data_IF_787829087719
#
_entry.id   IF_787829087719
#
_cell.length_a   1.000
_cell.length_b   1.000
_cell.length_c   1.000
_cell.angle_alpha   90.00
_cell.angle_beta   90.00
_cell.angle_gamma   90.00
#
_symmetry.space_group_name_H-M   'P 1'
#
loop_
_entity.id
_entity.type
_entity.pdbx_description
1 polymer ?
#
# COMPACT_ATOMS: atom_id res chain seq x y z
N UNK A 1 7.31 9.26 -26.41
CA UNK A 1 7.91 9.62 -25.16
C UNK A 1 7.33 8.67 -23.97
N UNK A 2 7.79 8.07 -23.44
CA UNK A 2 7.22 6.79 -21.99
C UNK A 2 6.13 8.12 -20.88
N UNK A 3 5.28 7.48 -21.10
CA UNK A 3 4.82 7.67 -19.47
C UNK A 3 5.36 8.33 -18.61
N UNK A 4 6.23 7.36 -18.45
CA UNK A 4 6.85 7.49 -16.99
C UNK A 4 7.79 8.93 -16.77
N UNK A 5 8.39 9.21 -18.29
CA UNK A 5 9.03 10.40 -18.42
C UNK A 5 8.23 12.15 -18.14
N UNK A 6 7.57 11.99 -18.71
CA UNK A 6 5.86 12.87 -18.69
C UNK A 6 5.71 13.28 -17.02
N UNK A 7 5.76 11.92 -16.19
CA UNK A 7 5.09 11.67 -15.15
C UNK A 7 6.34 12.75 -13.96
N UNK A 8 7.60 12.56 -14.28
CA UNK A 8 9.03 12.93 -13.64
C UNK A 8 9.30 14.26 -13.99
N UNK A 9 8.80 14.62 -15.07
CA UNK A 9 9.46 16.09 -16.01
C UNK A 9 7.93 16.90 -15.04
N UNK A 10 6.63 16.29 -15.21
CA UNK A 10 5.46 16.93 -14.42
C UNK A 10 5.74 17.38 -13.00
N UNK A 11 6.23 16.09 -12.10
CA UNK A 11 6.70 16.63 -10.73
C UNK A 11 7.54 17.23 -10.52
N UNK A 12 8.61 17.35 -11.25
CA UNK A 12 10.21 18.17 -11.00
C UNK A 12 9.76 19.52 -11.17
N UNK A 13 8.30 20.28 -11.40
CA UNK A 13 7.92 21.73 -11.81
C UNK A 13 7.24 21.73 -10.78
N UNK A 14 6.51 20.94 -10.27
CA UNK A 14 5.30 20.39 -9.32
C UNK A 14 5.64 21.56 -7.77
N UNK A 15 4.66 22.51 -7.92
CA UNK A 15 4.89 22.64 -6.04
C UNK A 15 5.31 21.80 -5.13
N UNK A 16 4.72 20.52 -5.04
CA UNK A 16 5.04 19.46 -4.44
C UNK A 16 6.80 19.26 -4.29
N UNK A 17 6.90 18.85 -5.10
CA UNK A 17 8.72 19.10 -5.09
C UNK A 17 9.66 19.71 -4.17
N UNK A 18 9.33 20.57 -3.82
CA UNK A 18 9.71 21.28 -3.08
C UNK A 18 9.04 22.10 -1.12
N UNK A 19 7.74 21.27 -0.95
CA UNK A 19 6.92 21.75 -0.21
C UNK A 19 7.13 21.00 1.10
N UNK A 20 6.86 21.40 2.23
CA UNK A 20 6.70 20.44 3.66
C UNK A 20 5.19 20.23 3.59
N UNK A 21 5.40 18.70 3.65
CA UNK A 21 3.91 18.26 3.23
C UNK A 21 3.26 18.25 5.26
N UNK A 22 2.42 19.01 5.07
CA UNK A 22 1.59 19.52 5.69
C UNK A 22 0.40 18.13 6.39
N UNK A 23 -0.11 17.39 4.97
CA UNK A 23 -0.87 16.67 5.40
C UNK A 23 -0.50 15.62 4.31
N UNK A 24 0.17 14.48 4.74
CA UNK A 24 0.89 13.27 3.83
C UNK A 24 -0.09 12.23 3.14
N UNK A 25 -1.51 12.17 4.17
CA UNK A 25 -2.38 11.22 3.64
C UNK A 25 -3.19 11.72 2.33
N UNK A 26 -3.71 12.80 2.44
CA UNK A 26 -4.35 14.16 1.42
C UNK A 26 -3.63 14.02 -0.04
N UNK A 27 -2.36 14.00 -0.39
CA UNK A 27 -1.44 14.63 -0.97
C UNK A 27 -1.10 13.18 -1.68
N UNK A 28 -0.83 12.07 -1.06
CA UNK A 28 -0.63 10.52 -1.10
C UNK A 28 -1.87 9.95 -2.03
N UNK A 29 -3.12 10.40 -1.38
CA UNK A 29 -4.51 9.94 -2.06
C UNK A 29 -4.64 10.33 -3.25
N UNK A 30 -4.18 11.71 -3.21
CA UNK A 30 -4.29 12.54 -4.42
C UNK A 30 -3.18 11.85 -5.67
N UNK A 31 -2.44 11.48 -5.38
CA UNK A 31 -1.15 10.79 -6.43
C UNK A 31 -1.60 9.13 -6.58
N UNK A 32 -2.37 8.39 -5.45
CA UNK A 32 -2.43 7.03 -6.05
C UNK A 32 -3.52 7.47 -6.76
N UNK A 33 -4.78 8.05 -6.76
CA UNK A 33 -5.81 8.13 -7.95
C UNK A 33 -5.53 8.54 -9.09
N UNK A 34 -4.63 9.62 -9.30
CA UNK A 34 -3.82 9.79 -10.81
C UNK A 34 -2.94 8.71 -11.30
N UNK A 35 -2.75 8.07 -9.80
CA UNK A 35 -1.62 6.83 -11.07
C UNK A 35 -3.02 5.48 -11.58
N UNK A 36 -4.17 5.36 -10.93
CA UNK A 36 -5.30 4.36 -10.93
C UNK A 36 -5.76 5.19 -12.22
N UNK A 37 -6.36 6.40 -12.65
CA UNK A 37 -6.51 7.02 -13.52
C UNK A 37 -5.60 6.53 -14.67
N UNK A 38 -3.96 6.11 -14.48
CA UNK A 38 -3.42 6.30 -15.83
C UNK A 38 -2.87 5.05 -15.91
N UNK A 39 -3.21 3.99 -15.00
CA UNK A 39 -3.20 2.72 -15.27
C UNK A 39 -4.08 2.11 -16.23
N UNK A 40 -4.64 1.41 -16.83
CA UNK A 40 -5.74 0.20 -17.36
C UNK A 40 -5.71 -1.11 -16.77
N UNK A 41 -4.21 -1.49 -16.43
CA UNK A 41 -4.73 -2.56 -14.96
C UNK A 41 -3.60 -2.80 -14.34
N UNK A 42 -3.85 -3.43 -12.90
CA UNK A 42 -3.04 -3.03 -12.10
C UNK A 42 -1.59 -3.18 -12.16
N UNK A 43 -1.11 -4.18 -13.24
CA UNK A 43 0.52 -4.35 -13.83
C UNK A 43 1.07 -3.64 -14.83
N UNK A 44 -0.04 -2.51 -15.33
CA UNK A 44 0.64 -1.49 -16.34
C UNK A 44 1.55 -0.12 -15.36
N UNK A 45 2.27 -0.13 -15.96
CA UNK A 45 4.03 1.01 -15.37
C UNK A 45 3.22 2.41 -15.10
N UNK A 46 2.40 2.68 -16.42
CA UNK A 46 1.65 3.96 -16.21
C UNK A 46 1.44 4.42 -15.10
N UNK A 47 1.83 4.01 -14.07
CA UNK A 47 1.23 4.84 -12.73
C UNK A 47 2.64 4.80 -11.71
N UNK A 48 3.96 3.80 -12.42
CA UNK A 48 4.34 3.83 -11.17
C UNK A 48 5.02 4.95 -10.66
N UNK A 49 5.32 6.28 -11.27
CA UNK A 49 5.78 7.12 -10.78
C UNK A 49 5.15 8.09 -9.39
N UNK A 50 3.59 8.13 -10.04
CA UNK A 50 2.80 8.74 -8.72
C UNK A 50 2.91 7.49 -7.62
N UNK A 51 2.52 6.12 -7.70
CA UNK A 51 2.75 5.46 -6.35
C UNK A 51 4.27 5.92 -5.66
N UNK A 52 5.17 5.99 -6.98
CA UNK A 52 6.57 5.89 -5.71
C UNK A 52 6.70 7.24 -5.01
N UNK A 53 6.17 8.37 -5.62
CA UNK A 53 5.90 9.54 -5.28
C UNK A 53 5.20 9.35 -3.71
N UNK A 54 4.13 8.77 -3.85
CA UNK A 54 2.99 8.77 -2.68
C UNK A 54 3.96 8.31 -1.65
N UNK A 55 4.51 7.06 -2.09
CA UNK A 55 5.20 6.00 -0.83
C UNK A 55 6.03 6.92 -0.07
N UNK A 56 6.97 7.64 -0.90
CA UNK A 56 7.83 8.78 -0.22
C UNK A 56 7.39 9.80 0.90
N UNK A 57 6.29 10.45 0.55
CA UNK A 57 5.37 10.97 1.05
C UNK A 57 4.82 10.67 2.34
N UNK A 58 4.55 9.19 2.17
CA UNK A 58 3.71 8.62 3.46
C UNK A 58 4.64 8.37 4.60
N UNK A 59 5.91 7.43 3.93
CA UNK A 59 6.81 7.56 4.35
C UNK A 59 7.34 8.12 5.48
N UNK A 60 8.01 9.56 5.00
CA UNK A 60 8.22 10.57 5.47
C UNK A 60 7.13 11.42 6.37
N UNK A 61 5.97 11.25 6.27
CA UNK A 61 4.54 11.37 6.41
C UNK A 61 4.91 10.74 8.21
N UNK A 62 4.90 9.30 8.06
CA UNK A 62 4.68 8.53 9.29
C UNK A 62 5.77 9.13 10.32
N UNK A 63 6.37 9.34 10.39
CA UNK A 63 7.56 10.21 11.57
C UNK A 63 6.42 11.39 11.95
N UNK A 64 5.70 12.09 11.19
CA UNK A 64 4.68 13.28 11.89
C UNK A 64 3.27 12.43 12.43
N UNK A 65 2.68 11.83 11.70
CA UNK A 65 1.67 11.11 12.03
C UNK A 65 1.33 10.36 13.77
N UNK A 66 0.69 11.10 14.24
CA UNK A 66 0.15 10.29 15.88
C UNK A 66 -0.86 9.77 16.32
N UNK A 67 -2.05 9.89 15.57
CA UNK A 67 -2.99 9.11 15.52
C UNK A 67 -2.66 7.51 15.17
N UNK A 68 -3.22 6.40 15.42
CA UNK A 68 -3.31 5.53 15.16
C UNK A 68 -4.29 5.18 13.89
N UNK A 69 -5.17 5.98 13.31
CA UNK A 69 -6.12 5.97 12.35
C UNK A 69 -5.32 6.66 11.81
N UNK A 70 -4.32 7.49 11.54
CA UNK A 70 -4.10 8.36 10.52
C UNK A 70 -2.80 7.52 9.95
N UNK A 71 -2.09 6.74 10.91
CA UNK A 71 -1.20 6.25 10.71
C UNK A 71 -1.75 4.67 10.32
N UNK A 72 -2.55 3.90 10.71
CA UNK A 72 -3.28 2.91 9.69
C UNK A 72 -3.67 3.02 8.69
N UNK A 73 -4.31 4.16 8.17
CA UNK A 73 -4.76 4.92 6.27
C UNK A 73 -3.23 5.33 5.45
N UNK A 74 -2.30 5.49 6.92
CA UNK A 74 -1.08 5.65 5.59
C UNK A 74 -0.44 4.25 5.60
N UNK A 75 -0.16 3.57 6.11
CA UNK A 75 0.28 2.02 5.82
C UNK A 75 -0.85 1.43 4.97
N UNK A 76 -2.24 1.78 5.26
CA UNK A 76 -3.25 0.59 3.98
C UNK A 76 -2.90 1.37 2.40
N UNK A 77 -2.32 2.82 2.25
CA UNK A 77 -1.65 3.21 1.29
C UNK A 77 -0.74 2.89 1.00
N UNK A 78 0.42 2.66 1.59
CA UNK A 78 1.77 2.32 1.12
C UNK A 78 1.89 0.79 0.76
N UNK A 79 0.74 -0.16 1.75
CA UNK A 79 0.79 -1.33 1.00
C UNK A 79 -0.43 -1.63 -0.62
N UNK A 80 -0.51 -0.16 -0.63
CA UNK A 80 -1.51 -0.41 -2.16
C UNK A 80 -0.90 0.21 -2.89
N UNK A 81 0.23 1.21 -2.70
CA UNK A 81 1.60 1.39 -3.66
C UNK A 81 2.20 0.22 -3.97
N UNK A 82 2.70 -0.48 -2.99
CA UNK A 82 4.16 -1.85 -2.89
C UNK A 82 3.20 -2.95 -3.87
N UNK A 83 1.58 -3.02 -3.41
CA UNK A 83 1.60 -4.43 -4.29
C UNK A 83 1.75 -3.71 -5.75
N UNK A 84 1.10 -2.80 -6.14
CA UNK A 84 1.40 -2.59 -7.70
C UNK A 84 2.93 -2.37 -8.23
N UNK A 85 3.68 -1.74 -7.52
CA UNK A 85 5.10 -1.58 -7.56
C UNK A 85 6.16 -3.15 -7.16
N UNK A 86 5.25 -4.08 -6.92
CA UNK A 86 5.53 -5.71 -6.54
C UNK A 86 6.66 -5.91 -7.32
N UNK A 87 6.18 -5.79 -9.02
CA UNK A 87 7.19 -6.41 -10.30
C UNK A 87 8.36 -5.62 -10.08
N UNK A 88 8.45 -4.21 -9.67
CA UNK A 88 9.56 -3.80 -9.64
C UNK A 88 11.10 -4.20 -8.34
N UNK A 89 10.69 -5.33 -7.92
CA UNK A 89 10.91 -6.22 -6.83
C UNK A 89 10.83 -5.67 -5.63
N UNK A 90 10.18 -5.51 -5.04
CA UNK A 90 9.59 -4.74 -3.92
C UNK A 90 8.13 -5.87 -3.21
N UNK A 91 8.93 -7.93 -3.98
CA UNK A 91 7.80 -8.95 -3.59
C UNK A 91 6.90 -8.57 -2.66
N UNK A 92 7.03 -8.64 -1.34
CA UNK A 92 5.77 -8.78 -0.17
C UNK A 92 6.22 -7.70 0.74
N UNK A 93 6.62 -6.50 0.14
CA UNK A 93 6.33 -5.28 1.21
C UNK A 93 5.38 -4.72 1.10
N UNK A 94 3.80 -4.81 0.43
CA UNK A 94 2.52 -4.65 0.69
C UNK A 94 1.91 -5.45 1.27
N UNK A 95 2.29 -6.88 1.97
CA UNK A 95 2.13 -7.53 2.65
C UNK A 95 2.69 -7.21 4.44
N UNK A 96 3.84 -6.89 4.14
CA UNK A 96 3.88 -5.82 5.56
C UNK A 96 3.07 -4.46 6.19
N UNK A 97 3.04 -3.65 5.26
CA UNK A 97 1.89 -2.57 5.10
C UNK A 97 1.05 -2.68 5.11
N UNK A 98 -0.04 -4.35 4.65
CA UNK A 98 -1.27 -4.26 5.15
C UNK A 98 -1.10 -4.75 7.04
N UNK A 99 0.04 -6.02 7.30
CA UNK A 99 -0.19 -6.19 8.74
C UNK A 99 -0.33 -4.79 9.38
N UNK A 100 1.18 -3.78 9.12
CA UNK A 100 0.97 -3.18 9.89
C UNK A 100 -0.25 -2.23 10.32
N UNK A 101 -0.64 -1.87 9.08
CA UNK A 101 -2.20 -1.39 9.49
C UNK A 101 -2.99 -2.06 10.40
N UNK A 102 -3.23 -3.34 10.32
CA UNK A 102 -4.17 -3.81 10.85
C UNK A 102 -3.35 -3.46 12.93
N UNK A 103 -2.18 -4.18 12.84
CA UNK A 103 -1.09 -3.72 14.05
C UNK A 103 -1.39 -2.31 14.57
N UNK A 104 -1.90 -1.33 14.06
CA UNK A 104 -1.54 0.11 14.29
C UNK A 104 -3.16 0.45 14.96
N UNK A 105 -3.96 0.05 14.34
CA UNK A 105 -5.74 0.16 14.48
C UNK A 105 -6.12 -1.16 14.46
N UNK A 106 -6.07 -2.16 15.14
CA UNK A 106 -7.06 -3.61 15.11
C UNK A 106 -8.30 -3.74 14.98
N UNK A 107 -9.09 -2.59 15.27
CA UNK A 107 -10.63 -2.37 15.97
C UNK A 107 -11.07 -0.97 15.20
N UNK A 108 -10.07 -0.65 14.22
CA UNK A 108 -10.34 0.48 13.37
C UNK A 108 -11.02 0.24 12.19
N UNK A 109 -12.24 0.95 11.52
CA UNK A 109 -12.90 0.28 10.12
C UNK A 109 -11.82 -0.16 8.96
N UNK A 110 -10.69 0.40 8.93
CA UNK A 110 -9.49 0.12 8.29
C UNK A 110 -9.04 -1.79 7.89
N UNK A 111 -8.71 -1.77 9.42
CA UNK A 111 -8.33 -3.11 9.74
C UNK A 111 -8.44 -4.50 8.58
N UNK A 112 -9.96 -4.15 9.10
CA UNK A 112 -10.95 -5.47 8.11
C UNK A 112 -10.26 -5.67 6.35
N UNK A 113 -10.36 -4.36 5.81
CA UNK A 113 -9.99 -4.16 4.38
C UNK A 113 -8.52 -4.60 4.31
N UNK A 114 -6.90 -3.93 5.13
CA UNK A 114 -6.36 -3.86 5.37
C UNK A 114 -5.92 -5.72 5.43
N UNK A 115 -7.24 -6.50 6.53
CA UNK A 115 -6.92 -8.35 6.22
C UNK A 115 -7.30 -8.49 5.10
N UNK A 116 -8.33 -8.29 4.31
CA UNK A 116 -8.93 -8.77 3.05
C UNK A 116 -7.29 -8.62 1.58
N UNK A 117 -7.10 -7.53 1.81
CA UNK A 117 -5.33 -7.66 0.86
C UNK A 117 -4.65 -8.52 1.02
N UNK A 118 -4.14 -8.28 2.78
CA UNK A 118 -3.00 -8.94 3.17
C UNK A 118 -3.41 -11.00 3.10
N UNK A 119 -4.64 -11.36 3.14
CA UNK A 119 -4.89 -12.39 3.30
C UNK A 119 -5.50 -12.89 1.54
N UNK A 120 -5.82 -11.83 0.92
CA UNK A 120 -5.78 -12.02 -0.80
C UNK A 120 -4.39 -12.30 -1.67
N UNK A 121 -3.14 -11.18 -0.78
CA UNK A 121 -1.42 -11.54 -1.15
C UNK A 121 -0.99 -12.75 -1.15
N UNK A 122 -1.30 -13.02 0.16
CA UNK A 122 -0.75 -14.22 0.49
C UNK A 122 -0.93 -15.56 -0.10
N UNK A 123 -2.62 -16.31 0.00
CA UNK A 123 -3.04 -16.79 -0.95
C UNK A 123 -2.98 -17.22 -2.31
N UNK A 124 -2.82 -15.94 -2.90
CA UNK A 124 -2.06 -16.02 -4.36
C UNK A 124 -0.99 -16.01 -4.84
N UNK A 125 0.14 -15.70 -3.47
CA UNK A 125 1.27 -16.41 -3.63
C UNK A 125 1.75 -17.60 -3.48
N UNK A 126 0.48 -18.34 -2.62
CA UNK A 126 0.92 -19.97 -2.87
C UNK A 126 -0.26 -20.61 -3.27
N UNK A 127 -0.97 -19.81 -4.31
CA UNK A 127 -1.82 -20.70 -5.44
C UNK A 127 -0.63 -20.84 -6.29
N UNK A 128 -1.55 -21.92 -7.51
CA UNK A 128 -1.15 -22.54 -8.76
C UNK A 128 -1.59 -23.57 -9.34
N UNK A 129 -1.31 -24.22 -10.43
CA UNK A 129 -2.01 -24.94 -11.34
C UNK A 129 -2.50 -26.27 -10.67
N UNK A 130 -1.63 -26.67 -9.62
CA UNK A 130 -2.35 -27.88 -8.74
C UNK A 130 -3.29 -27.61 -7.26
N UNK A 131 -3.52 -25.75 -7.42
CA UNK A 131 -4.07 -25.62 -6.54
C UNK A 131 -3.31 -24.61 -5.24
N UNK A 132 -4.38 -24.17 -4.42
CA UNK A 132 -3.47 -23.63 -3.18
C UNK A 132 -2.56 -24.64 -1.83
N UNK A 133 -1.78 -24.24 -1.60
CA UNK A 133 -0.74 -24.79 -0.67
C UNK A 133 -0.21 -23.97 0.01
N UNK A 134 -1.04 -23.05 0.90
CA UNK A 134 -0.52 -22.53 1.77
C UNK A 134 0.19 -23.19 3.12
N UNK A 135 1.34 -23.13 3.63
CA UNK A 135 1.91 -23.68 4.22
C UNK A 135 1.41 -23.48 6.07
N UNK A 136 1.99 -24.06 6.89
CA UNK A 136 1.09 -23.86 8.40
C UNK A 136 1.17 -23.15 9.14
N UNK A 137 2.69 -22.44 8.61
CA UNK A 137 3.06 -20.89 9.64
C UNK A 137 2.20 -19.37 9.01
N UNK A 138 1.60 -19.56 7.70
CA UNK A 138 1.17 -17.95 6.89
C UNK A 138 0.07 -18.32 7.24
N UNK A 139 -0.96 -19.92 7.43
CA UNK A 139 -1.89 -20.29 8.23
C UNK A 139 -2.07 -19.59 9.80
N UNK A 140 -1.60 -19.83 10.53
CA UNK A 140 -0.92 -19.23 12.06
C UNK A 140 -1.28 -18.11 12.01
N UNK A 141 0.01 -17.45 11.39
CA UNK A 141 0.18 -16.21 10.92
C UNK A 141 -1.32 -15.43 10.84
N UNK A 142 -2.23 -15.35 9.80
CA UNK A 142 -3.43 -14.81 9.17
C UNK A 142 -4.28 -15.23 10.54
N UNK A 143 -4.44 -16.09 11.37
CA UNK A 143 -5.15 -16.70 12.26
C UNK A 143 -5.26 -15.48 13.53
N UNK A 144 -3.65 -15.20 13.92
CA UNK A 144 -3.39 -14.38 15.12
C UNK A 144 -3.64 -12.80 14.12
N UNK A 145 -3.69 -12.73 13.47
CA UNK A 145 -4.11 -11.20 13.09
C UNK A 145 -5.65 -11.19 12.77
N UNK A 146 -6.26 -12.17 12.13
CA UNK A 146 -7.66 -12.57 12.03
C UNK A 146 -8.16 -12.26 13.42
N UNK A 147 -7.78 -12.70 14.49
CA UNK A 147 -8.69 -12.60 15.82
C UNK A 147 -7.91 -11.16 16.58
N UNK A 148 -7.38 -10.62 16.36
CA UNK A 148 -7.08 -8.77 16.57
C UNK A 148 -7.29 -7.95 16.50
N UNK A 149 -8.69 -8.70 15.36
CA UNK A 149 -9.61 -7.80 14.77
C UNK A 149 -10.58 -8.61 15.18
N UNK A 150 -10.97 -9.36 15.62
CA UNK A 150 -12.58 -10.23 16.09
C UNK A 150 -12.21 -10.35 17.48
N UNK A 151 -11.36 -10.01 18.34
CA UNK A 151 -12.20 -9.95 19.77
C UNK A 151 -12.71 -8.82 20.16
N UNK A 152 -13.50 -8.94 20.07
CA UNK A 152 -15.29 -7.72 20.77
C UNK A 152 -15.83 -8.74 22.14
#
# INVERSE_FOLDING_TARGET
VSRWKKSLQAWSKSKEATAVVKDPIKIATKMIRKARLGQEYRKDHGGDVEYLLASTILHDGLVHLKKASERSEAYFLLGESYEVLGDLGSWNLHEFYFESCIREWPRGPLARKCYERLEESVYLGYSGSSGVHLPYHEKKRLNEIKNLISVQ
#
